data_IF_994561189748
#
_entry.id   IF_994561189748
#
_cell.length_a   1.000
_cell.length_b   1.000
_cell.length_c   1.000
_cell.angle_alpha   90.00
_cell.angle_beta   90.00
_cell.angle_gamma   90.00
#
_symmetry.space_group_name_H-M   'P 1'
#
loop_
_entity.id
_entity.type
_entity.pdbx_description
1 polymer ?
#
# COMPACT_ATOMS: atom_id res chain seq x y z
N UNK A 1 3.87 -6.26 -3.46
CA UNK A 1 2.29 -6.67 -4.04
C UNK A 1 2.24 -7.09 -5.33
N UNK A 2 1.32 -7.91 -5.45
CA UNK A 2 0.74 -7.97 -7.15
C UNK A 2 -1.02 -7.20 -7.02
N UNK A 3 -0.67 -6.80 -8.45
CA UNK A 3 -1.84 -5.80 -8.62
C UNK A 3 -2.16 -5.90 -10.41
N UNK A 4 -3.20 -6.85 -10.02
CA UNK A 4 -3.97 -7.01 -10.98
C UNK A 4 -4.93 -5.69 -11.72
N UNK A 5 -5.05 -5.17 -13.28
CA UNK A 5 -5.82 -3.98 -13.50
C UNK A 5 -6.67 -4.50 -14.85
N UNK A 6 -7.51 -4.36 -14.99
CA UNK A 6 -8.69 -4.79 -15.25
C UNK A 6 -9.60 -3.30 -16.30
N UNK A 7 -8.97 -3.27 -17.35
CA UNK A 7 -10.13 -1.64 -18.31
C UNK A 7 -10.17 -2.37 -19.60
N UNK A 8 -10.93 -2.35 -20.93
CA UNK A 8 -11.40 -2.63 -21.85
C UNK A 8 -10.12 -1.65 -22.64
N UNK A 9 -10.05 -0.64 -22.18
CA UNK A 9 -9.06 0.60 -23.12
C UNK A 9 -7.66 0.25 -22.51
N UNK A 10 -6.81 -0.44 -23.37
CA UNK A 10 -5.29 -0.28 -23.48
C UNK A 10 -4.51 0.75 -23.08
N UNK A 11 -4.75 1.65 -23.52
CA UNK A 11 -4.21 3.36 -22.92
C UNK A 11 -4.44 3.30 -21.38
N UNK A 12 -5.72 2.96 -21.45
CA UNK A 12 -6.30 3.38 -19.81
C UNK A 12 -5.05 2.17 -18.63
N UNK A 13 -4.94 0.58 -19.43
CA UNK A 13 -4.17 -0.31 -18.68
C UNK A 13 -2.67 0.30 -18.77
N UNK A 14 -1.95 0.61 -19.84
CA UNK A 14 -0.61 1.51 -19.82
C UNK A 14 -0.54 2.64 -19.14
N UNK A 15 -1.35 3.43 -18.90
CA UNK A 15 -1.12 4.98 -17.98
C UNK A 15 -1.23 4.31 -16.66
N UNK A 16 -2.19 3.19 -16.17
CA UNK A 16 -2.05 2.61 -14.53
C UNK A 16 -0.93 1.83 -14.52
N UNK A 17 -0.12 1.31 -15.65
CA UNK A 17 0.96 0.60 -15.30
C UNK A 17 1.93 1.34 -15.08
N UNK A 18 2.38 2.21 -15.90
CA UNK A 18 2.90 3.59 -15.36
C UNK A 18 2.69 4.13 -14.15
N UNK A 19 1.66 4.62 -13.79
CA UNK A 19 1.55 5.66 -12.45
C UNK A 19 2.35 4.66 -11.38
N UNK A 20 1.68 3.27 -11.33
CA UNK A 20 2.10 2.23 -10.07
C UNK A 20 3.61 1.75 -10.27
N UNK A 21 4.15 1.77 -11.48
CA UNK A 21 5.80 1.96 -11.51
C UNK A 21 6.77 2.67 -11.48
N UNK A 22 6.21 3.92 -11.46
CA UNK A 22 6.68 5.34 -11.05
C UNK A 22 6.46 5.31 -9.44
N UNK A 23 5.58 4.57 -8.94
CA UNK A 23 5.31 4.45 -7.46
C UNK A 23 6.12 3.39 -6.63
N UNK A 24 6.77 2.64 -7.45
CA UNK A 24 7.76 1.79 -7.24
C UNK A 24 7.56 0.11 -6.97
N UNK A 25 6.05 0.06 -7.66
CA UNK A 25 5.33 -1.38 -7.39
C UNK A 25 5.76 -1.73 -8.81
N UNK A 26 6.17 -2.93 -9.04
CA UNK A 26 6.77 -3.83 -9.99
C UNK A 26 5.97 -5.14 -10.41
N UNK A 27 5.23 -6.01 -10.13
CA UNK A 27 4.69 -6.58 -10.30
C UNK A 27 3.04 -6.47 -10.41
N UNK A 28 3.12 -6.30 -11.94
CA UNK A 28 1.45 -5.43 -12.15
C UNK A 28 1.48 -6.51 -13.31
N UNK A 29 -0.02 -6.89 -13.30
CA UNK A 29 -0.65 -7.71 -14.35
C UNK A 29 -2.45 -6.76 -14.47
N UNK A 30 -2.25 -7.40 -16.30
CA UNK A 30 -3.32 -6.48 -17.11
C UNK A 30 -4.27 -7.67 -17.61
N UNK A 31 -5.41 -7.29 -17.77
CA UNK A 31 -6.77 -7.68 -18.14
C UNK A 31 -7.49 -6.68 -19.13
N UNK A 32 -8.19 -7.40 -20.16
CA UNK A 32 -8.59 -6.13 -21.26
C UNK A 32 -9.92 -6.55 -21.25
N UNK A 33 -11.09 -7.34 -20.40
CA UNK A 33 -11.86 -7.99 -19.94
C UNK A 33 -12.64 -9.00 -18.71
N UNK A 34 -13.66 -8.84 -18.93
CA UNK A 34 -14.38 -9.90 -17.65
C UNK A 34 -13.91 -10.98 -17.03
N UNK A 35 -13.63 -11.79 -18.46
CA UNK A 35 -13.21 -13.38 -18.71
C UNK A 35 -11.56 -13.51 -18.43
N UNK A 36 -11.18 -12.25 -18.78
CA UNK A 36 -9.37 -12.23 -18.69
C UNK A 36 -8.99 -11.73 -17.55
N UNK A 37 -9.88 -10.98 -16.60
CA UNK A 37 -9.94 -10.94 -15.09
C UNK A 37 -10.02 -11.84 -14.17
N UNK A 38 -11.23 -12.75 -14.35
CA UNK A 38 -11.27 -13.96 -13.87
C UNK A 38 -10.02 -15.01 -13.65
N UNK A 39 -9.86 -15.41 -15.14
CA UNK A 39 -8.52 -15.99 -15.27
C UNK A 39 -7.15 -15.65 -14.11
N UNK A 40 -6.82 -14.02 -14.53
CA UNK A 40 -5.61 -13.12 -14.23
C UNK A 40 -5.84 -13.64 -12.41
N UNK A 41 -7.34 -13.31 -12.25
CA UNK A 41 -7.14 -13.13 -10.61
C UNK A 41 -7.01 -14.72 -10.26
N UNK A 42 -7.14 -15.97 -10.54
CA UNK A 42 -7.24 -17.50 -10.24
C UNK A 42 -5.61 -17.94 -10.66
N UNK A 43 -4.87 -17.33 -11.67
CA UNK A 43 -3.91 -18.09 -12.01
C UNK A 43 -2.93 -17.13 -10.89
N UNK A 44 -2.85 -15.71 -10.86
CA UNK A 44 -1.77 -14.96 -10.08
C UNK A 44 -1.97 -14.70 -8.94
N UNK A 45 -3.45 -14.16 -8.26
CA UNK A 45 -3.85 -14.09 -7.29
C UNK A 45 -2.90 -13.20 -6.53
N UNK A 46 -3.93 -11.73 -7.48
CA UNK A 46 -3.39 -10.61 -6.73
C UNK A 46 -3.57 -10.02 -5.55
N UNK A 47 -2.65 -8.96 -4.73
CA UNK A 47 -3.15 -8.20 -3.61
C UNK A 47 -4.10 -7.28 -3.60
N UNK A 48 -4.33 -6.92 -5.08
CA UNK A 48 -5.44 -5.98 -5.23
C UNK A 48 -5.63 -6.27 -7.08
N UNK A 49 -6.74 -6.09 -6.87
CA UNK A 49 -7.70 -5.74 -8.12
C UNK A 49 -8.21 -4.11 -8.66
N UNK A 50 -7.83 -3.37 -9.48
CA UNK A 50 -8.23 -2.57 -9.68
C UNK A 50 -8.97 -2.25 -11.49
N UNK A 51 -10.05 -2.52 -10.70
CA UNK A 51 -11.37 -2.85 -12.17
C UNK A 51 -12.42 -1.55 -12.40
N UNK A 52 -12.09 -1.59 -13.88
CA UNK A 52 -13.37 -1.18 -14.79
C UNK A 52 -14.93 -1.33 -14.39
N UNK A 53 -15.61 -0.73 -14.33
CA UNK A 53 -17.15 -1.02 -14.06
C UNK A 53 -17.75 -1.26 -15.58
N UNK A 54 -17.08 -0.39 -16.43
CA UNK A 54 -17.69 -0.25 -17.59
C UNK A 54 -16.69 -1.10 -18.80
N UNK A 55 -17.26 -2.41 -18.94
CA UNK A 55 -16.54 -2.98 -19.59
C UNK A 55 -17.71 -3.52 -20.96
N UNK A 56 -17.74 -3.86 -22.21
CA UNK A 56 -18.30 -4.65 -22.85
C UNK A 56 -18.34 -6.14 -22.29
N UNK A 57 -19.39 -6.90 -22.53
CA UNK A 57 -19.61 -8.19 -22.54
C UNK A 57 -19.89 -8.08 -21.02
N UNK A 58 -19.31 -8.81 -20.15
CA UNK A 58 -19.15 -9.51 -18.33
C UNK A 58 -18.91 -7.47 -17.68
N UNK A 59 -19.47 -6.86 -17.17
CA UNK A 59 -18.83 -5.94 -16.35
C UNK A 59 -18.32 -5.58 -15.46
N UNK A 60 -17.50 -5.13 -14.87
CA UNK A 60 -17.00 -4.95 -13.31
C UNK A 60 -17.36 -5.54 -12.24
N UNK A 61 -19.14 -5.18 -12.36
CA UNK A 61 -19.52 -5.70 -11.24
C UNK A 61 -20.15 -7.21 -11.57
N UNK A 62 -20.14 -7.61 -12.34
CA UNK A 62 -20.52 -9.09 -12.62
C UNK A 62 -18.75 -9.85 -12.38
N UNK A 63 -17.98 -9.14 -12.66
CA UNK A 63 -16.34 -9.92 -12.60
C UNK A 63 -16.18 -9.99 -10.82
N UNK A 64 -17.01 -8.87 -10.12
CA UNK A 64 -17.16 -8.36 -8.62
C UNK A 64 -17.21 -9.44 -7.93
N UNK A 65 -18.63 -9.76 -8.77
CA UNK A 65 -19.85 -10.43 -7.89
C UNK A 65 -19.34 -12.14 -7.89
N UNK A 66 -18.76 -12.56 -9.13
CA UNK A 66 -17.90 -13.38 -9.01
C UNK A 66 -16.87 -14.19 -8.06
N UNK A 67 -15.96 -12.80 -8.24
CA UNK A 67 -14.93 -12.96 -7.47
C UNK A 67 -15.36 -13.18 -5.44
N UNK A 68 -16.29 -12.17 -5.28
CA UNK A 68 -16.49 -12.55 -4.06
C UNK A 68 -17.44 -13.96 -3.65
N UNK A 69 -17.58 -14.65 -4.40
CA UNK A 69 -18.31 -16.33 -4.19
C UNK A 69 -17.32 -17.17 -3.57
N UNK A 70 -15.83 -16.35 -3.78
CA UNK A 70 -14.84 -17.69 -3.34
C UNK A 70 -13.49 -16.67 -2.53
N UNK A 71 -13.68 -14.95 -2.46
CA UNK A 71 -12.45 -14.68 -2.24
C UNK A 71 -12.90 -13.61 -1.62
N UNK A 72 -12.35 -12.57 -0.73
CA UNK A 72 -12.22 -11.33 -0.35
C UNK A 72 -10.93 -10.18 -0.65
N UNK A 73 -10.31 -10.95 -1.86
CA UNK A 73 -9.26 -9.73 -2.51
C UNK A 73 -9.39 -8.75 -2.57
N UNK A 74 -8.51 -7.49 -2.08
CA UNK A 74 -8.97 -6.27 -2.05
C UNK A 74 -9.26 -6.03 -3.66
N UNK A 75 -10.58 -5.03 -4.11
CA UNK A 75 -10.84 -4.95 -5.34
C UNK A 75 -11.32 -3.26 -4.97
N UNK A 76 -10.71 -1.82 -5.79
CA UNK A 76 -10.92 -0.68 -6.27
C UNK A 76 -11.35 -0.48 -7.38
N UNK A 77 -12.42 0.18 -7.57
CA UNK A 77 -13.85 -0.16 -8.74
C UNK A 77 -13.69 1.38 -9.05
N UNK A 78 -13.15 1.42 -10.43
CA UNK A 78 -13.09 2.51 -11.65
C UNK A 78 -14.42 2.63 -12.40
N UNK A 79 -15.10 4.27 -12.11
CA UNK A 79 -16.35 4.10 -12.54
C UNK A 79 -16.08 5.71 -12.87
N UNK A 80 -17.34 5.44 -14.08
CA UNK A 80 -17.69 7.07 -14.91
C UNK A 80 -18.34 8.09 -13.61
N UNK A 81 -18.16 8.94 -14.06
CA UNK A 81 -18.95 10.20 -13.12
C UNK A 81 -19.84 10.23 -12.99
N UNK A 82 -21.00 9.94 -12.15
CA UNK A 82 -22.52 10.19 -11.80
C UNK A 82 -23.39 9.76 -11.95
N UNK A 83 -22.74 7.81 -11.49
CA UNK A 83 -23.51 7.46 -11.42
C UNK A 83 -23.32 6.84 -9.47
N UNK A 84 -24.15 7.73 -8.74
CA UNK A 84 -24.25 7.18 -7.09
C UNK A 84 -24.84 5.62 -7.59
N UNK A 85 -25.68 5.48 -7.57
CA UNK A 85 -26.26 4.19 -7.85
C UNK A 85 -25.83 2.90 -8.04
N UNK A 86 -24.54 2.90 -8.90
CA UNK A 86 -23.39 2.22 -9.06
C UNK A 86 -22.65 1.80 -7.93
N UNK A 87 -22.53 3.41 -7.51
CA UNK A 87 -21.70 2.94 -6.08
C UNK A 87 -22.32 2.47 -4.96
N UNK A 88 -23.70 2.45 -4.73
CA UNK A 88 -24.30 2.22 -3.48
C UNK A 88 -24.48 0.62 -3.83
N UNK A 89 -24.43 -0.02 -5.30
CA UNK A 89 -25.11 -1.12 -5.73
C UNK A 89 -23.51 -1.94 -5.45
N UNK A 90 -22.03 -1.35 -6.02
CA UNK A 90 -20.86 -1.77 -5.81
C UNK A 90 -20.81 -1.91 -4.21
N UNK A 91 -21.01 -1.04 -3.54
CA UNK A 91 -20.65 -1.42 -1.64
C UNK A 91 -21.32 -2.31 -1.35
N UNK A 92 -22.76 -2.99 -1.85
CA UNK A 92 -23.57 -3.51 -1.11
C UNK A 92 -22.79 -5.07 -1.94
N UNK A 93 -22.16 -4.63 -3.24
CA UNK A 93 -21.52 -6.40 -3.13
C UNK A 93 -20.46 -6.81 -2.60
N UNK A 94 -20.14 -5.74 -2.24
CA UNK A 94 -18.63 -6.17 -1.01
C UNK A 94 -17.16 -5.74 -2.01
N UNK A 95 -16.80 -4.25 -2.74
CA UNK A 95 -15.69 -3.53 -3.35
C UNK A 95 -15.15 -2.56 -2.22
N UNK A 96 -13.85 -2.39 -2.25
CA UNK A 96 -13.14 -2.06 -0.99
C UNK A 96 -13.18 -0.31 -1.15
N UNK A 97 -13.45 0.04 -2.20
CA UNK A 97 -13.46 1.37 -2.53
C UNK A 97 -14.16 1.59 -4.15
N UNK A 98 -14.49 2.93 -4.44
CA UNK A 98 -14.61 3.37 -5.71
C UNK A 98 -14.00 4.91 -6.19
N UNK A 99 -13.06 4.86 -6.80
CA UNK A 99 -12.56 5.73 -7.92
C UNK A 99 -13.40 6.26 -9.35
N UNK A 100 -13.78 7.89 -9.29
CA UNK A 100 -14.50 7.84 -10.41
C UNK A 100 -13.96 8.37 -11.32
N UNK A 101 -13.77 8.30 -13.02
CA UNK A 101 -13.29 8.46 -13.93
C UNK A 101 -13.99 10.11 -14.20
N UNK A 102 -12.95 11.00 -14.27
CA UNK A 102 -11.30 11.26 -14.44
C UNK A 102 -10.71 11.08 -13.06
N UNK A 103 -9.89 10.44 -12.67
CA UNK A 103 -9.27 10.33 -11.79
C UNK A 103 -7.70 11.53 -11.82
N UNK A 104 -7.26 11.53 -10.51
CA UNK A 104 -5.61 12.05 -10.16
C UNK A 104 -5.03 10.97 -10.28
N UNK A 105 -3.63 10.92 -10.73
CA UNK A 105 -2.77 9.44 -10.19
C UNK A 105 -2.17 9.52 -8.91
N UNK A 106 -2.44 10.48 -8.20
CA UNK A 106 -1.96 10.49 -6.42
C UNK A 106 -3.03 10.43 -5.80
N UNK A 107 -4.45 10.34 -6.42
CA UNK A 107 -5.65 9.58 -5.47
C UNK A 107 -5.61 8.31 -5.43
N UNK A 108 -5.22 7.61 -6.97
CA UNK A 108 -5.41 6.59 -7.32
C UNK A 108 -4.71 5.64 -6.08
N UNK A 109 -3.17 6.33 -6.39
CA UNK A 109 -1.94 5.69 -5.63
C UNK A 109 -2.64 5.99 -4.10
N UNK A 110 -2.76 6.67 -3.22
CA UNK A 110 -3.20 6.46 -2.56
C UNK A 110 -4.20 5.85 -2.26
N UNK A 111 -5.29 5.92 -2.48
CA UNK A 111 -6.56 4.88 -2.43
C UNK A 111 -5.82 3.57 -2.51
N UNK A 112 -5.08 2.98 -3.44
CA UNK A 112 -4.54 2.02 -3.44
C UNK A 112 -3.68 1.34 -2.55
N UNK A 113 -3.06 2.24 -2.08
CA UNK A 113 -2.00 2.18 -0.67
C UNK A 113 -3.18 2.05 0.69
N UNK A 114 -4.08 2.44 0.91
CA UNK A 114 -4.63 2.57 2.13
C UNK A 114 -5.77 0.90 1.83
N UNK A 115 -5.92 0.77 1.10
CA UNK A 115 -7.06 -1.01 0.37
C UNK A 115 -5.41 -1.74 1.14
N UNK A 116 -4.52 -1.57 0.30
CA UNK A 116 -3.21 -2.78 0.90
C UNK A 116 -3.00 -2.68 2.12
N UNK A 117 -2.58 -1.29 2.92
CA UNK A 117 -1.80 -1.78 4.27
C UNK A 117 -3.28 -1.83 5.12
N UNK A 118 -5.00 -1.73 4.62
CA UNK A 118 -5.83 -2.48 5.34
C UNK A 118 -6.30 -3.95 5.24
N UNK A 119 -5.51 -4.58 4.06
CA UNK A 119 -5.62 -5.90 4.13
C UNK A 119 -4.64 -6.65 4.54
N UNK A 120 -3.39 -6.19 4.53
CA UNK A 120 -1.68 -6.68 4.03
C UNK A 120 -1.25 -5.78 5.55
N UNK A 121 -2.07 -5.78 6.41
CA UNK A 121 -1.02 -4.58 7.73
C UNK A 121 0.75 -5.55 7.93
N UNK A 122 1.39 -4.80 7.49
CA UNK A 122 2.73 -5.30 8.08
C UNK A 122 2.66 -5.50 9.46
N UNK A 123 3.52 -6.80 9.54
CA UNK A 123 3.11 -7.48 10.93
C UNK A 123 3.95 -6.26 11.81
N UNK A 124 3.41 -5.99 12.90
CA UNK A 124 3.71 -4.70 14.00
C UNK A 124 5.57 -4.98 13.87
N UNK A 125 5.89 -3.56 13.27
CA UNK A 125 7.35 -3.89 13.26
C UNK A 125 7.78 -3.87 14.79
N UNK A 126 7.55 -5.02 15.66
CA UNK A 126 8.49 -4.81 16.90
C UNK A 126 9.54 -5.68 16.97
N UNK A 127 10.44 -4.96 17.60
CA UNK A 127 11.88 -5.11 17.96
C UNK A 127 12.18 -5.93 19.28
N UNK A 128 11.86 -6.97 19.17
CA UNK A 128 12.50 -7.77 20.32
C UNK A 128 13.85 -7.48 21.20
N UNK A 129 14.33 -7.11 21.81
CA UNK A 129 15.39 -6.61 22.92
C UNK A 129 15.65 -7.76 23.81
N UNK A 130 17.08 -7.84 24.30
CA UNK A 130 16.85 -8.82 25.80
C UNK A 130 16.69 -8.30 26.85
N UNK A 131 15.47 -7.29 26.83
CA UNK A 131 14.81 -6.91 28.10
C UNK A 131 13.50 -6.11 27.79
N UNK A 132 14.01 -5.85 26.32
CA UNK A 132 12.41 -4.98 25.90
C UNK A 132 11.62 -5.31 24.70
N UNK A 133 10.71 -4.61 24.63
CA UNK A 133 9.92 -4.69 22.92
C UNK A 133 9.93 -2.93 22.56
N UNK A 134 10.27 -2.98 21.58
CA UNK A 134 9.81 -1.64 20.62
C UNK A 134 8.78 -1.94 19.34
N UNK A 135 8.02 -1.24 19.40
CA UNK A 135 7.13 -1.29 18.40
C UNK A 135 7.06 0.11 17.94
N UNK A 136 7.58 0.01 16.80
CA UNK A 136 8.11 1.06 15.57
C UNK A 136 6.82 1.99 14.97
N UNK A 137 5.64 1.24 15.30
CA UNK A 137 4.55 1.82 14.48
C UNK A 137 3.86 2.67 15.27
N UNK A 138 3.79 1.93 16.45
CA UNK A 138 3.06 2.95 17.79
C UNK A 138 4.04 4.02 18.16
N UNK A 139 5.83 3.81 18.08
CA UNK A 139 6.70 4.84 18.56
C UNK A 139 6.39 4.56 20.03
N UNK A 140 6.44 3.39 20.55
CA UNK A 140 6.27 2.68 22.08
C UNK A 140 7.32 1.93 22.86
N UNK A 141 7.78 1.92 23.62
CA UNK A 141 8.76 0.43 24.19
C UNK A 141 8.22 0.28 25.23
N UNK A 142 8.09 -1.55 25.53
CA UNK A 142 7.54 -2.24 26.68
C UNK A 142 8.41 -3.10 27.32
N UNK A 143 9.03 -2.79 28.82
CA UNK A 143 9.72 -3.12 29.48
C UNK A 143 9.27 -3.51 30.75
N UNK A 144 9.20 -4.93 31.27
CA UNK A 144 8.30 -5.46 32.43
C UNK A 144 7.13 -5.38 32.28
N UNK A 145 6.27 -5.05 31.67
CA UNK A 145 5.61 -4.85 31.43
C UNK A 145 4.51 -3.28 31.43
N UNK A 146 5.52 -2.49 32.02
CA UNK A 146 5.67 -0.94 31.61
C UNK A 146 5.59 -0.46 30.18
N UNK A 147 5.10 0.50 29.58
CA UNK A 147 4.80 1.09 28.24
C UNK A 147 5.05 2.66 28.67
N UNK A 148 6.49 3.11 28.18
CA UNK A 148 6.68 4.59 27.94
C UNK A 148 6.82 4.93 25.97
N UNK A 149 6.06 5.79 25.79
CA UNK A 149 6.01 6.52 24.27
C UNK A 149 7.57 6.48 24.10
N UNK A 150 7.93 6.67 22.79
CA UNK A 150 9.19 7.10 22.14
C UNK A 150 8.74 8.37 21.53
N UNK A 151 9.87 9.58 21.76
CA UNK A 151 9.66 10.59 20.59
C UNK A 151 10.42 10.74 19.13
N UNK A 152 9.72 11.09 18.55
CA UNK A 152 9.89 11.00 16.98
C UNK A 152 11.49 10.93 16.90
N UNK A 153 12.74 11.87 17.57
CA UNK A 153 14.07 11.51 17.47
C UNK A 153 14.39 10.53 18.04
N UNK A 154 13.69 9.77 19.39
CA UNK A 154 14.14 8.91 19.82
C UNK A 154 13.79 7.24 18.94
N UNK A 155 12.52 7.58 18.17
CA UNK A 155 12.40 7.04 17.41
C UNK A 155 13.03 6.51 16.16
N UNK A 156 13.30 7.48 15.54
CA UNK A 156 14.55 7.50 13.92
C UNK A 156 16.04 7.22 14.85
N UNK A 157 16.33 7.43 15.98
CA UNK A 157 17.72 6.84 16.55
C UNK A 157 17.14 5.59 16.73
N UNK A 158 16.98 5.09 16.91
CA UNK A 158 16.20 3.60 17.23
C UNK A 158 16.08 2.86 15.85
N UNK A 159 15.30 3.56 15.37
CA UNK A 159 15.40 2.56 13.69
C UNK A 159 17.46 2.63 13.00
N UNK A 160 18.20 4.04 12.94
CA UNK A 160 19.05 3.82 12.76
C UNK A 160 19.97 3.02 13.09
N UNK A 161 20.13 2.49 14.36
CA UNK A 161 20.99 1.91 14.98
C UNK A 161 20.49 0.38 14.39
N UNK A 162 18.91 -0.08 14.65
CA UNK A 162 18.99 -1.43 14.31
C UNK A 162 18.89 -1.52 12.65
N UNK A 163 18.77 -0.93 12.23
CA UNK A 163 19.44 -1.29 10.80
C UNK A 163 20.40 -1.44 10.31
N UNK A 164 21.68 -0.94 10.99
CA UNK A 164 23.06 -0.55 11.35
C UNK A 164 23.63 -1.98 12.54
N UNK A 165 22.54 -2.57 12.84
CA UNK A 165 22.95 -3.78 13.94
C UNK A 165 24.42 -4.20 13.62
N UNK A 166 25.21 -4.69 14.28
CA UNK A 166 26.82 -5.66 14.24
C UNK A 166 27.53 -4.48 13.47
N UNK A 167 27.26 -3.03 13.02
CA UNK A 167 28.35 -2.06 12.92
C UNK A 167 28.55 -0.88 13.05
N UNK A 168 29.89 -0.35 12.85
CA UNK A 168 30.02 1.01 13.50
C UNK A 168 28.86 2.15 12.80
N UNK A 169 28.20 2.84 13.70
CA UNK A 169 27.59 3.58 13.31
C UNK A 169 28.49 5.00 14.50
N UNK A 170 29.07 6.49 13.51
CA UNK A 170 29.36 7.42 13.94
C UNK A 170 28.58 8.03 14.22
N UNK A 171 29.01 9.05 14.99
CA UNK A 171 28.10 10.32 15.96
C UNK A 171 27.98 11.60 14.59
N UNK A 172 28.24 11.39 13.69
CA UNK A 172 28.31 12.21 12.61
C UNK A 172 26.94 12.13 11.89
N UNK A 173 27.75 10.42 11.33
CA UNK A 173 25.65 10.12 11.24
C UNK A 173 24.30 9.51 12.10
N UNK A 174 24.60 9.84 13.34
CA UNK A 174 23.98 10.39 14.17
C UNK A 174 23.07 11.29 14.38
N UNK A 175 24.32 12.46 14.74
CA UNK A 175 23.60 13.84 13.97
C UNK A 175 22.73 13.94 13.26
N UNK A 176 23.15 13.72 11.65
CA UNK A 176 22.42 14.12 10.67
C UNK A 176 21.09 13.34 10.81
N UNK A 177 21.01 12.09 11.45
CA UNK A 177 19.90 11.47 11.72
C UNK A 177 18.66 12.13 12.21
N UNK A 178 19.05 13.04 13.05
CA UNK A 178 18.21 14.04 14.36
C UNK A 178 17.98 15.18 14.02
N UNK A 179 18.90 15.78 13.34
CA UNK A 179 19.27 17.42 13.50
C UNK A 179 19.27 17.39 11.57
N UNK A 180 18.86 16.69 10.88
CA UNK A 180 18.96 17.22 9.34
C UNK A 180 19.62 17.91 8.72
N UNK A 181 20.68 18.62 9.50
CA UNK A 181 21.91 19.41 9.27
C UNK A 181 23.21 18.41 9.43
N UNK A 182 24.17 18.33 8.85
CA UNK A 182 25.94 18.04 8.70
C UNK A 182 26.42 19.35 9.85
N UNK A 183 26.83 18.74 10.84
CA UNK A 183 27.09 19.38 11.80
C UNK A 183 28.70 19.55 11.63
N UNK A 184 29.24 20.35 11.25
CA UNK A 184 31.33 20.23 11.34
C UNK A 184 31.07 20.32 12.42
N UNK A 185 31.84 19.23 13.36
CA UNK A 185 32.44 18.92 14.80
C UNK A 185 34.13 19.76 14.15
N UNK A 186 33.94 20.80 14.80
CA UNK A 186 35.30 21.34 14.94
C UNK A 186 36.14 20.93 15.91
N UNK A 187 37.02 20.13 16.28
CA UNK A 187 38.02 20.00 17.02
C UNK A 187 38.66 21.08 17.30
N UNK A 188 38.35 22.27 17.84
CA UNK A 188 39.67 23.05 18.43
C UNK A 188 40.42 22.34 19.50
N UNK A 189 41.67 22.29 19.44
CA UNK A 189 41.99 21.92 20.45
C UNK A 189 42.30 22.57 21.54
#
# INVERSE_FOLDING_TARGET
YKILFVDDDLDILEMLCSIFRRAGYTDLVTASSGPEALRGWREQQPALIVLDVMMPGMDGFEVLREIRRTSHVPILMLTARGEAEDRIEGLEIGADDYLPKPFLPKELLLRAGAILHRAYPEPHRTVELAASTVDLEKAEVWKNGECAPLTAKELQLFEKLYENAGRIVTTGILCETICGEFWPVSYTH
#
